data_IF_467015628770
#
_entry.id   IF_467015628770
#
_cell.length_a   1.000
_cell.length_b   1.000
_cell.length_c   1.000
_cell.angle_alpha   90.00
_cell.angle_beta   90.00
_cell.angle_gamma   90.00
#
_symmetry.space_group_name_H-M   'P 1'
#
loop_
_entity.id
_entity.type
_entity.pdbx_description
1 polymer ?
#
# COMPACT_ATOMS: atom_id res chain seq x y z
N UNK A 1 -6.24 7.17 15.47
CA UNK A 1 -4.67 7.69 15.70
C UNK A 1 -4.06 6.77 14.64
N UNK A 2 -3.21 7.73 13.90
CA UNK A 2 -2.19 7.44 12.55
C UNK A 2 -1.04 7.36 12.82
N UNK A 3 -0.52 6.04 12.40
CA UNK A 3 0.77 5.56 12.28
C UNK A 3 1.66 5.84 10.89
N UNK A 4 2.34 6.88 10.68
CA UNK A 4 2.69 7.04 9.61
C UNK A 4 4.47 6.82 9.42
N UNK A 5 4.62 5.37 8.39
CA UNK A 5 5.80 4.98 8.33
C UNK A 5 6.44 4.95 6.82
N UNK A 6 7.73 5.31 7.13
CA UNK A 6 8.73 5.80 5.85
C UNK A 6 10.23 5.71 6.15
N UNK A 7 11.23 5.35 5.45
CA UNK A 7 12.03 6.04 5.67
C UNK A 7 12.86 7.21 5.57
N UNK A 8 12.46 8.35 4.95
CA UNK A 8 12.42 9.67 5.06
C UNK A 8 11.42 10.14 6.13
N UNK A 9 12.32 11.08 7.01
CA UNK A 9 11.02 11.84 8.23
C UNK A 9 11.13 13.04 7.63
N UNK A 10 11.49 13.69 6.82
CA UNK A 10 11.23 14.94 6.86
C UNK A 10 10.40 14.98 6.03
N UNK A 11 10.16 13.82 4.84
CA UNK A 11 8.66 13.97 4.33
C UNK A 11 7.33 13.47 5.53
N UNK A 12 7.49 12.65 6.27
CA UNK A 12 7.06 11.94 6.99
C UNK A 12 6.03 13.35 8.02
N UNK A 13 7.18 14.11 8.70
CA UNK A 13 6.94 15.25 9.34
C UNK A 13 5.86 16.31 8.59
N UNK A 14 6.30 16.60 6.92
CA UNK A 14 5.28 17.13 6.24
C UNK A 14 3.85 16.85 5.98
N UNK A 15 3.58 15.45 5.64
CA UNK A 15 2.49 14.49 5.57
C UNK A 15 1.51 14.89 7.25
N UNK A 16 2.35 14.36 8.30
CA UNK A 16 1.43 14.94 9.73
C UNK A 16 1.01 16.34 9.48
N UNK A 17 1.90 17.47 9.04
CA UNK A 17 1.60 19.01 8.83
C UNK A 17 0.01 18.82 7.96
N UNK A 18 0.36 18.22 7.01
CA UNK A 18 -0.85 18.20 5.87
C UNK A 18 -2.00 17.56 6.72
N UNK A 19 -2.06 16.38 7.00
CA UNK A 19 -2.96 15.60 7.63
C UNK A 19 -3.54 16.17 8.67
N UNK A 20 -2.67 16.77 9.60
CA UNK A 20 -3.52 18.01 10.55
C UNK A 20 -4.16 19.56 10.10
N UNK A 21 -3.19 19.94 9.21
CA UNK A 21 -4.14 20.89 8.21
C UNK A 21 -5.37 20.76 8.18
N UNK A 22 -5.55 19.49 7.02
CA UNK A 22 -7.12 19.23 6.60
C UNK A 22 -8.04 18.92 7.65
N UNK A 23 -7.90 18.01 8.45
CA UNK A 23 -8.43 18.26 10.01
C UNK A 23 -9.31 19.47 10.28
N UNK A 24 -7.87 19.93 10.41
CA UNK A 24 -8.15 21.63 11.16
C UNK A 24 -9.53 21.88 10.02
N UNK A 25 -9.45 22.25 8.98
CA UNK A 25 -10.20 22.81 7.84
C UNK A 25 -11.68 21.98 7.88
N UNK A 26 -11.74 20.79 8.67
CA UNK A 26 -13.01 20.01 8.39
C UNK A 26 -13.73 20.47 9.81
N UNK A 27 -13.28 20.95 10.68
CA UNK A 27 -13.83 21.73 12.24
C UNK A 27 -14.00 20.54 13.03
N UNK A 28 -13.08 19.33 13.35
CA UNK A 28 -14.11 18.36 14.11
C UNK A 28 -13.25 18.57 15.45
N UNK A 29 -13.96 18.65 16.77
CA UNK A 29 -13.88 18.24 17.68
C UNK A 29 -12.77 17.40 18.12
N UNK A 30 -12.49 16.04 18.06
CA UNK A 30 -11.83 15.34 18.03
C UNK A 30 -10.72 15.22 18.15
N UNK A 31 -9.57 15.45 18.54
CA UNK A 31 -7.98 15.04 18.51
C UNK A 31 -7.45 14.15 17.88
N UNK A 32 -6.93 14.26 16.94
CA UNK A 32 -5.99 13.17 15.38
C UNK A 32 -4.72 13.13 16.30
N UNK A 33 -4.07 12.36 16.89
CA UNK A 33 -2.81 11.71 17.02
C UNK A 33 -2.40 11.42 16.08
N UNK A 34 -1.21 11.72 15.55
CA UNK A 34 -0.17 11.10 14.47
C UNK A 34 0.73 10.78 14.87
N UNK A 35 1.57 9.52 14.67
CA UNK A 35 3.00 8.82 14.84
C UNK A 35 3.39 8.86 13.63
N UNK A 36 4.79 9.59 13.83
CA UNK A 36 5.43 9.20 12.49
C UNK A 36 7.18 8.04 12.91
N UNK A 37 7.16 7.46 12.33
CA UNK A 37 8.23 6.63 12.38
C UNK A 37 9.07 6.41 11.50
N UNK A 38 10.62 6.85 11.34
CA UNK A 38 11.55 6.69 10.10
C UNK A 38 11.76 4.76 10.03
N UNK A 39 11.72 4.77 9.12
CA UNK A 39 11.85 2.97 9.10
C UNK A 39 12.18 2.19 7.70
N UNK A 40 13.23 1.82 7.44
CA UNK A 40 13.80 0.87 6.53
C UNK A 40 13.09 -0.67 6.54
N UNK A 41 11.96 -0.49 5.74
CA UNK A 41 11.06 -2.34 5.73
C UNK A 41 12.13 -3.53 5.07
N UNK A 42 12.91 -3.12 4.16
CA UNK A 42 14.00 -3.92 3.70
C UNK A 42 15.13 -4.30 4.45
N UNK A 43 15.05 -3.98 5.56
CA UNK A 43 15.85 -4.38 6.84
C UNK A 43 15.11 -4.87 8.44
N UNK A 44 15.10 -6.00 8.21
CA UNK A 44 14.44 -6.87 9.25
C UNK A 44 14.46 -6.56 10.67
N UNK A 45 15.65 -6.61 11.37
CA UNK A 45 15.97 -6.35 12.71
C UNK A 45 16.01 -4.61 13.33
N UNK A 46 15.41 -3.84 11.88
CA UNK A 46 14.89 -2.82 11.86
C UNK A 46 13.51 -2.63 12.46
N UNK A 47 12.64 -3.06 11.27
CA UNK A 47 11.60 -2.70 11.82
C UNK A 47 10.51 -3.77 12.34
N UNK A 48 10.94 -5.04 13.11
CA UNK A 48 10.47 -5.95 13.37
C UNK A 48 10.18 -5.68 15.16
N UNK A 49 11.06 -4.96 15.77
CA UNK A 49 11.48 -3.97 16.83
C UNK A 49 10.09 -3.06 16.87
N UNK A 50 9.89 -2.31 16.10
CA UNK A 50 9.45 -1.34 16.01
C UNK A 50 7.76 -1.16 16.03
N UNK A 51 7.54 -2.38 15.45
CA UNK A 51 5.99 -3.08 15.17
C UNK A 51 5.67 -3.37 16.72
N UNK A 52 7.02 -4.21 17.57
CA UNK A 52 6.39 -4.40 18.80
C UNK A 52 6.27 -3.15 19.71
N UNK A 53 6.98 -2.14 19.49
CA UNK A 53 6.90 -1.47 20.08
C UNK A 53 5.37 -0.31 19.87
N UNK A 54 4.94 -0.48 18.62
CA UNK A 54 3.94 0.10 18.37
C UNK A 54 2.44 -1.07 18.91
N UNK A 55 2.40 -2.31 19.04
CA UNK A 55 1.96 -2.99 19.61
C UNK A 55 1.67 -3.13 20.95
N UNK A 56 2.45 -2.60 21.51
CA UNK A 56 2.91 -2.42 23.32
C UNK A 56 2.42 -1.61 23.50
N UNK A 57 2.31 -0.63 22.78
CA UNK A 57 1.80 0.93 23.05
C UNK A 57 -0.03 1.23 23.07
N UNK A 58 -0.49 0.12 22.52
CA UNK A 58 -1.77 -0.08 21.63
C UNK A 58 -2.43 -0.54 23.41
N UNK A 59 -2.96 0.51 24.25
CA UNK A 59 -3.93 0.04 25.21
C UNK A 59 -5.39 0.62 25.37
N UNK A 60 -5.70 1.20 24.37
CA UNK A 60 -6.95 1.60 24.21
C UNK A 60 -7.56 0.63 23.03
N UNK A 61 -8.53 0.36 23.10
CA UNK A 61 -9.95 -0.03 22.32
C UNK A 61 -10.07 0.67 21.21
N UNK A 62 -9.52 -0.06 20.08
CA UNK A 62 -10.04 0.64 18.99
C UNK A 62 -11.50 -0.54 17.89
N UNK A 63 -12.44 0.74 17.44
CA UNK A 63 -13.48 0.23 16.73
C UNK A 63 -13.08 -0.55 15.68
N UNK A 64 -11.82 -0.13 15.05
CA UNK A 64 -11.91 -0.46 13.87
C UNK A 64 -10.29 -0.03 13.54
N UNK A 65 -9.52 -0.63 12.95
CA UNK A 65 -7.89 -0.63 12.49
C UNK A 65 -7.72 -1.04 11.32
N UNK A 66 -7.27 0.53 10.30
CA UNK A 66 -6.28 -0.03 9.20
C UNK A 66 -5.62 0.00 8.87
N UNK A 67 -4.99 -1.18 8.45
CA UNK A 67 -3.00 -1.53 7.77
C UNK A 67 -3.28 -1.58 6.35
N UNK A 68 -2.61 -0.38 6.04
CA UNK A 68 -2.52 -0.29 4.77
C UNK A 68 -0.82 -0.18 3.98
N UNK A 69 -0.87 -1.53 3.20
CA UNK A 69 0.27 -1.77 2.66
C UNK A 69 0.67 -1.05 1.42
N UNK A 70 1.31 0.04 1.35
CA UNK A 70 0.98 1.21 0.84
C UNK A 70 2.65 1.47 0.16
N UNK A 71 4.26 0.96 1.19
CA UNK A 71 5.18 0.90 0.68
C UNK A 71 5.51 -0.13 0.13
N UNK A 72 6.54 -0.03 -1.44
CA UNK A 72 6.79 -0.65 -2.38
C UNK A 72 7.68 -0.04 -3.24
N UNK A 73 8.87 -0.91 -4.50
CA UNK A 73 9.70 -0.34 -5.00
C UNK A 73 9.52 -1.50 -5.99
N UNK A 74 10.07 -0.90 -7.13
CA UNK A 74 9.99 -1.16 -8.50
C UNK A 74 11.66 -2.62 -8.60
N UNK A 75 12.33 -2.72 -7.78
CA UNK A 75 13.60 -3.48 -7.97
C UNK A 75 14.44 -2.81 -9.11
N UNK A 76 15.04 -3.83 -9.72
CA UNK A 76 16.01 -3.44 -10.98
C UNK A 76 14.97 -4.08 -12.25
N UNK A 77 15.32 -2.66 -12.97
CA UNK A 77 14.60 -2.71 -14.39
C UNK A 77 15.25 -3.71 -15.45
N UNK A 78 14.88 -4.43 -16.26
CA UNK A 78 15.59 -5.34 -16.89
C UNK A 78 15.01 -6.65 -17.09
N UNK A 79 15.36 -7.79 -18.58
CA UNK A 79 14.31 -9.07 -18.49
C UNK A 79 15.48 -9.94 -17.28
N UNK A 80 14.02 -11.10 -17.58
CA UNK A 80 14.93 -11.72 -16.53
C UNK A 80 16.58 -12.65 -16.39
N UNK A 81 16.85 -12.53 -17.36
CA UNK A 81 18.36 -13.19 -17.59
C UNK A 81 19.16 -11.81 -17.04
N UNK A 82 18.82 -10.55 -17.24
CA UNK A 82 19.78 -9.35 -16.19
C UNK A 82 19.68 -8.87 -14.98
N UNK A 83 18.85 -10.07 -14.26
CA UNK A 83 18.86 -10.11 -12.83
C UNK A 83 19.62 -9.73 -12.08
N UNK A 84 19.55 -8.83 -11.10
CA UNK A 84 21.00 -8.77 -9.89
C UNK A 84 21.13 -9.44 -9.32
N UNK A 85 22.18 -9.30 -8.39
CA UNK A 85 22.98 -10.17 -7.37
C UNK A 85 22.12 -11.05 -6.50
N UNK A 86 22.03 -11.86 -6.09
CA UNK A 86 20.89 -12.46 -4.91
C UNK A 86 20.42 -11.92 -3.91
N UNK A 87 21.61 -11.37 -3.53
CA UNK A 87 21.73 -10.36 -2.00
C UNK A 87 20.46 -9.15 -2.45
N UNK A 88 20.70 -8.15 -3.64
CA UNK A 88 19.44 -6.76 -4.26
C UNK A 88 18.50 -7.56 -4.19
N UNK A 89 18.22 -9.16 -4.91
CA UNK A 89 16.82 -9.58 -4.81
C UNK A 89 16.08 -9.79 -3.43
N UNK A 90 16.78 -10.37 -2.44
CA UNK A 90 16.71 -10.31 -1.23
C UNK A 90 16.27 -9.40 -1.10
N UNK A 91 16.90 -8.14 -0.66
CA UNK A 91 16.40 -7.06 -0.31
C UNK A 91 15.10 -6.61 -1.00
N UNK A 92 15.20 -7.08 -1.88
CA UNK A 92 13.66 -6.83 -2.38
C UNK A 92 12.50 -7.26 -2.43
N UNK A 93 12.66 -8.58 -1.96
CA UNK A 93 11.44 -8.83 -1.87
C UNK A 93 11.31 -9.02 -0.39
N UNK A 94 12.66 -9.03 0.76
CA UNK A 94 12.31 -8.50 2.16
C UNK A 94 11.36 -7.13 2.30
N UNK A 95 11.65 -6.12 1.67
CA UNK A 95 10.68 -4.76 1.20
C UNK A 95 9.41 -4.88 0.81
N UNK A 96 9.27 -6.05 -0.09
CA UNK A 96 7.76 -6.17 -1.28
C UNK A 96 7.41 -7.09 -0.38
N UNK A 97 8.05 -8.38 0.27
CA UNK A 97 6.96 -9.59 0.58
C UNK A 97 6.96 -10.45 1.78
N UNK A 98 8.63 -10.50 2.22
CA UNK A 98 8.81 -10.71 3.73
C UNK A 98 8.30 -9.58 5.01
N UNK A 99 8.56 -8.82 4.98
CA UNK A 99 7.80 -7.36 5.51
C UNK A 99 6.15 -7.08 5.84
N UNK A 100 5.78 -7.40 4.66
CA UNK A 100 4.13 -7.43 4.58
C UNK A 100 3.54 -8.18 4.57
N UNK A 101 4.08 -9.76 4.93
CA UNK A 101 3.85 -11.10 5.55
C UNK A 101 4.07 -10.82 7.08
N UNK A 102 5.11 -10.12 7.48
CA UNK A 102 5.55 -10.28 8.91
C UNK A 102 4.99 -9.45 9.59
N UNK A 103 4.63 -7.83 8.99
CA UNK A 103 3.59 -7.31 9.58
C UNK A 103 2.32 -7.68 9.78
N UNK A 104 1.72 -8.36 8.83
CA UNK A 104 0.43 -9.09 8.92
C UNK A 104 0.09 -9.92 10.30
N UNK A 105 1.42 -10.82 10.07
CA UNK A 105 1.44 -11.80 11.02
C UNK A 105 1.51 -11.20 12.95
N UNK A 106 1.79 -9.87 12.71
CA UNK A 106 2.27 -9.52 14.17
C UNK A 106 0.88 -9.15 14.46
N UNK A 107 0.23 -8.18 13.70
CA UNK A 107 -1.01 -7.69 14.43
C UNK A 107 -2.12 -8.71 14.01
N UNK A 108 -2.05 -10.03 13.71
CA UNK A 108 -2.82 -10.89 13.68
C UNK A 108 -2.72 -11.45 15.38
N UNK A 109 -1.37 -11.51 15.76
CA UNK A 109 -1.00 -12.04 17.22
C UNK A 109 -1.39 -11.12 18.37
N UNK A 110 -1.96 -9.81 17.95
CA UNK A 110 -2.34 -8.92 18.39
C UNK A 110 -3.61 -8.64 19.14
N UNK A 111 -4.17 -9.61 19.10
CA UNK A 111 -5.77 -9.50 19.68
C UNK A 111 -7.05 -8.95 18.96
N UNK A 112 -6.71 -7.99 18.15
CA UNK A 112 -7.34 -7.30 17.32
C UNK A 112 -8.77 -7.38 16.63
N UNK A 113 -9.73 -7.18 17.74
CA UNK A 113 -11.23 -7.44 17.68
C UNK A 113 -11.61 -7.26 15.96
N UNK A 114 -11.50 -6.52 15.34
CA UNK A 114 -11.58 -5.61 13.91
C UNK A 114 -10.54 -5.05 13.04
N UNK A 115 -9.65 -5.85 12.00
CA UNK A 115 -8.58 -5.46 11.48
C UNK A 115 -9.45 -5.44 10.07
N UNK A 116 -8.94 -3.97 9.34
CA UNK A 116 -9.31 -4.39 8.15
C UNK A 116 -7.85 -3.53 7.16
N UNK A 117 -7.59 -4.29 6.25
CA UNK A 117 -6.15 -4.33 5.69
C UNK A 117 -6.46 -4.02 3.82
N UNK A 118 -6.06 -2.64 4.01
CA UNK A 118 -5.41 -2.03 2.46
C UNK A 118 -4.38 -2.62 1.47
N UNK A 119 -4.12 -3.21 0.37
CA UNK A 119 -3.13 -3.55 -0.02
C UNK A 119 -3.20 -2.83 -1.85
N UNK A 120 -2.01 -2.49 -1.93
CA UNK A 120 -1.75 -1.69 -3.36
C UNK A 120 -1.18 -2.70 -4.28
N UNK A 121 -1.96 -3.38 -4.99
CA UNK A 121 -1.62 -5.12 -5.90
C UNK A 121 -2.04 -4.51 -7.66
N UNK A 122 -0.98 -5.05 -8.07
CA UNK A 122 -0.65 -5.28 -9.90
C UNK A 122 -0.61 -6.55 -10.56
N UNK A 123 -1.53 -7.32 -10.59
CA UNK A 123 -1.24 -8.55 -11.18
C UNK A 123 -1.11 -9.10 -12.90
N UNK A 124 -0.92 -7.94 -13.45
CA UNK A 124 -0.50 -8.33 -15.01
C UNK A 124 1.40 -8.51 -15.55
N UNK A 125 1.71 -9.39 -15.98
CA UNK A 125 3.02 -9.53 -16.21
C UNK A 125 3.31 -8.32 -17.50
N UNK A 126 4.42 -7.77 -16.89
CA UNK A 126 5.26 -6.59 -17.69
C UNK A 126 6.48 -6.95 -18.11
N UNK A 127 6.93 -7.11 -19.42
CA UNK A 127 8.06 -6.85 -19.48
C UNK A 127 9.45 -5.94 -18.81
N UNK A 128 10.78 -6.23 -18.35
CA UNK A 128 11.52 -5.80 -17.70
C UNK A 128 11.19 -5.64 -16.31
N UNK A 129 9.79 -5.97 -16.16
CA UNK A 129 9.39 -6.33 -14.67
C UNK A 129 9.15 -7.53 -13.77
N UNK A 130 10.19 -8.40 -13.80
CA UNK A 130 10.26 -9.31 -13.47
C UNK A 130 10.16 -9.43 -12.06
N UNK A 131 10.99 -8.63 -10.99
CA UNK A 131 10.84 -8.56 -9.48
C UNK A 131 9.63 -7.73 -8.77
N UNK A 132 9.18 -6.62 -9.56
CA UNK A 132 8.04 -6.36 -9.63
C UNK A 132 6.54 -6.75 -8.99
N UNK A 133 6.49 -7.29 -10.71
CA UNK A 133 5.25 -8.40 -10.70
C UNK A 133 5.39 -9.41 -10.38
N UNK A 134 6.48 -10.20 -10.07
CA UNK A 134 6.93 -11.09 -8.68
C UNK A 134 6.11 -10.88 -8.11
N UNK A 135 7.00 -10.01 -7.17
CA UNK A 135 6.59 -9.07 -5.93
C UNK A 135 5.35 -8.94 -5.01
N UNK A 136 4.40 -8.58 -6.07
CA UNK A 136 2.49 -7.85 -6.53
C UNK A 136 1.96 -9.19 -6.29
N UNK A 137 2.42 -10.43 -7.40
CA UNK A 137 2.00 -11.56 -7.19
C UNK A 137 2.10 -12.05 -6.19
N UNK A 138 2.98 -12.38 -5.09
CA UNK A 138 3.48 -12.67 -4.24
C UNK A 138 2.62 -12.21 -2.94
N UNK A 139 2.27 -11.03 -3.45
CA UNK A 139 1.19 -10.07 -2.11
C UNK A 139 -0.22 -10.42 -2.17
N UNK A 140 -0.28 -10.37 -3.32
CA UNK A 140 -1.86 -10.77 -4.08
C UNK A 140 -2.45 -12.32 -3.50
N UNK A 141 -1.38 -13.34 -3.56
CA UNK A 141 -1.46 -14.19 -2.70
C UNK A 141 -1.58 -14.73 -1.50
N UNK A 142 -0.63 -14.35 -1.07
CA UNK A 142 -0.45 -13.64 0.42
C UNK A 142 -2.23 -13.19 1.04
N UNK A 143 -2.18 -12.00 0.44
CA UNK A 143 -3.90 -11.94 1.07
C UNK A 143 -5.21 -12.63 0.67
N UNK A 144 -5.33 -13.05 -0.33
CA UNK A 144 -6.14 -14.17 -0.07
C UNK A 144 -6.39 -15.67 0.42
N UNK A 145 -4.78 -15.63 0.46
CA UNK A 145 -4.97 -17.31 1.62
C UNK A 145 -5.65 -16.60 3.25
N UNK A 146 -5.00 -15.52 3.73
CA UNK A 146 -5.35 -14.34 4.62
C UNK A 146 -6.81 -14.32 4.86
N UNK A 147 -7.36 -13.38 3.68
CA UNK A 147 -9.12 -13.88 3.48
C UNK A 147 -9.60 -15.24 3.85
N UNK A 148 -8.96 -15.97 3.33
CA UNK A 148 -9.66 -17.54 3.15
C UNK A 148 -9.57 -17.83 4.75
N UNK A 149 -8.17 -17.93 5.32
CA UNK A 149 -8.49 -18.19 6.21
C UNK A 149 -8.96 -17.55 7.59
N UNK A 150 -9.06 -16.19 7.83
CA UNK A 150 -10.04 -14.87 8.14
C UNK A 150 -11.43 -15.76 8.50
N UNK A 151 -12.03 -15.66 7.13
CA UNK A 151 -13.29 -15.99 6.82
C UNK A 151 -14.25 -16.75 7.70
N UNK A 152 -13.51 -17.57 8.98
CA UNK A 152 -14.35 -18.63 9.52
C UNK A 152 -14.15 -17.47 11.11
N UNK A 153 -13.40 -16.81 11.63
CA UNK A 153 -13.86 -15.82 12.56
C UNK A 153 -14.12 -14.21 12.24
N UNK A 154 -14.64 -14.26 11.12
CA UNK A 154 -15.08 -12.80 10.36
C UNK A 154 -13.98 -11.47 11.30
N UNK A 155 -12.81 -11.66 11.83
CA UNK A 155 -11.81 -10.38 12.31
C UNK A 155 -11.19 -9.78 11.51
N UNK A 156 -10.86 -9.99 10.19
CA UNK A 156 -10.39 -9.56 9.20
C UNK A 156 -10.82 -9.52 8.09
N UNK A 157 -10.89 -8.32 7.38
CA UNK A 157 -11.56 -8.10 6.16
C UNK A 157 -10.11 -7.26 4.83
N UNK A 158 -9.72 -8.53 4.16
CA UNK A 158 -8.84 -7.72 3.18
C UNK A 158 -9.04 -7.52 1.42
N UNK A 159 -8.55 -5.80 1.56
CA UNK A 159 -8.89 -5.18 0.18
C UNK A 159 -7.64 -5.05 -0.19
N UNK A 160 -7.97 -5.91 -1.19
CA UNK A 160 -7.18 -5.74 -2.44
C UNK A 160 -7.03 -4.42 -3.42
N UNK A 161 -6.17 -3.46 -3.72
CA UNK A 161 -6.80 -2.32 -4.36
C UNK A 161 -5.75 -1.94 -5.53
N UNK A 162 -6.27 -2.21 -6.85
CA UNK A 162 -5.22 -1.52 -7.74
C UNK A 162 -5.66 0.13 -8.11
N UNK A 163 -4.75 0.85 -8.26
CA UNK A 163 -4.88 2.14 -8.01
C UNK A 163 -4.76 2.94 -9.75
N UNK A 164 -4.69 2.02 -10.56
CA UNK A 164 -4.63 2.53 -11.92
C UNK A 164 -3.18 2.79 -12.06
N UNK A 165 -2.58 3.50 -13.32
CA UNK A 165 -1.71 4.36 -13.54
C UNK A 165 -2.10 5.72 -13.30
N UNK A 166 -1.38 5.78 -12.22
CA UNK A 166 -0.86 7.17 -11.61
C UNK A 166 -0.10 7.97 -12.05
N UNK A 167 0.01 9.40 -12.02
CA UNK A 167 0.86 10.11 -12.23
C UNK A 167 1.79 10.53 -11.19
N UNK A 168 2.99 9.67 -10.96
CA UNK A 168 3.79 9.38 -9.80
C UNK A 168 5.18 9.64 -10.37
N UNK A 169 6.00 9.53 -9.29
CA UNK A 169 7.42 9.90 -9.81
C UNK A 169 7.81 8.54 -9.66
N UNK A 170 7.48 7.38 -9.33
CA UNK A 170 7.60 6.26 -9.57
C UNK A 170 6.90 5.78 -11.29
N UNK A 171 6.05 6.19 -11.34
CA UNK A 171 5.97 6.78 -12.89
C UNK A 171 6.79 6.97 -13.87
N UNK A 172 6.84 8.31 -13.78
CA UNK A 172 8.23 9.14 -14.06
C UNK A 172 9.31 8.25 -14.71
N UNK A 173 9.78 7.58 -13.33
CA UNK A 173 10.73 6.78 -13.56
C UNK A 173 10.98 6.02 -14.01
N UNK A 174 9.68 5.03 -14.84
CA UNK A 174 9.66 3.68 -15.72
C UNK A 174 9.68 4.16 -17.53
N UNK A 175 8.81 5.97 -17.44
CA UNK A 175 9.00 6.82 -18.69
C UNK A 175 10.52 7.19 -18.75
N UNK A 176 11.29 7.30 -17.90
CA UNK A 176 12.74 8.22 -18.22
C UNK A 176 13.68 7.09 -18.11
N UNK A 177 13.39 5.88 -17.88
CA UNK A 177 14.32 4.71 -17.86
C UNK A 177 14.85 3.86 -18.98
N UNK A 178 16.00 3.78 -19.51
CA UNK A 178 16.26 2.92 -20.73
C UNK A 178 16.58 1.51 -20.60
N UNK A 179 16.05 0.79 -19.95
CA UNK A 179 16.42 -0.31 -19.16
C UNK A 179 14.72 -0.94 -19.57
N UNK A 180 14.03 -0.15 -19.25
CA UNK A 180 12.16 -0.23 -19.40
C UNK A 180 11.81 -1.12 -21.33
N UNK A 181 11.17 -1.81 -21.21
CA UNK A 181 10.29 -2.44 -22.53
C UNK A 181 10.33 -1.53 -23.35
N UNK A 182 10.57 -0.79 -24.39
CA UNK A 182 10.39 -0.19 -25.25
C UNK A 182 8.89 0.69 -25.26
N UNK A 183 8.20 -0.56 -26.11
CA UNK A 183 6.67 -0.58 -25.78
C UNK A 183 5.82 0.06 -24.67
N UNK A 184 6.01 -0.19 -23.54
CA UNK A 184 5.62 0.20 -22.34
C UNK A 184 5.73 1.54 -22.02
N UNK A 185 7.49 1.85 -22.45
CA UNK A 185 7.90 3.43 -22.47
C UNK A 185 6.84 4.24 -22.66
N UNK A 186 6.62 3.82 -24.12
CA UNK A 186 5.94 4.99 -25.58
C UNK A 186 4.63 4.49 -24.96
N UNK A 187 3.78 3.63 -24.43
CA UNK A 187 2.40 3.87 -23.93
C UNK A 187 2.52 4.64 -22.57
N UNK A 188 2.76 4.74 -21.58
CA UNK A 188 2.90 5.47 -20.83
C UNK A 188 3.27 6.69 -21.09
N UNK A 189 4.35 7.00 -21.67
CA UNK A 189 4.36 8.76 -22.29
C UNK A 189 2.72 8.80 -23.27
N UNK A 190 2.49 8.33 -23.85
CA UNK A 190 1.26 8.97 -24.39
C UNK A 190 0.42 9.13 -23.75
N UNK A 191 0.23 7.78 -22.47
CA UNK A 191 -1.13 8.07 -21.35
C UNK A 191 -0.48 9.52 -20.73
N UNK A 192 1.01 10.01 -20.78
CA UNK A 192 0.79 11.40 -19.52
C UNK A 192 -0.02 12.55 -21.10
N UNK A 193 1.23 12.38 -22.48
CA UNK A 193 0.54 13.10 -23.08
C UNK A 193 -0.82 13.58 -23.69
N UNK A 194 -1.59 12.39 -23.42
CA UNK A 194 -3.26 12.54 -23.58
C UNK A 194 -3.93 12.93 -22.17
N UNK A 195 -3.05 13.37 -20.77
CA UNK A 195 -3.65 13.51 -19.59
C UNK A 195 -4.78 12.27 -19.12
N UNK A 196 -4.08 10.98 -19.90
CA UNK A 196 -4.94 9.94 -19.83
C UNK A 196 -4.48 8.78 -17.67
N UNK A 197 -3.85 9.84 -17.46
CA UNK A 197 -2.92 9.28 -16.11
C UNK A 197 -3.62 9.69 -14.88
N UNK A 198 -4.16 8.91 -14.19
CA UNK A 198 -4.88 9.10 -13.18
C UNK A 198 -4.33 10.12 -11.81
N UNK A 199 -5.03 10.88 -11.40
CA UNK A 199 -4.49 11.67 -10.19
C UNK A 199 -4.52 10.76 -9.02
N UNK A 200 -3.41 11.66 -8.18
CA UNK A 200 -3.06 10.12 -6.79
C UNK A 200 -4.50 10.54 -6.06
N UNK A 201 -4.59 11.95 -6.15
CA UNK A 201 -5.93 12.01 -4.55
C UNK A 201 -7.39 11.15 -5.57
N UNK A 202 -7.64 11.38 -6.77
CA UNK A 202 -8.51 10.76 -7.35
C UNK A 202 -8.10 9.20 -6.88
N UNK A 203 -7.61 8.38 -7.15
CA UNK A 203 -7.31 7.01 -7.11
C UNK A 203 -7.69 6.72 -5.08
N UNK A 204 -6.96 7.55 -4.39
CA UNK A 204 -7.05 7.31 -2.96
C UNK A 204 -8.43 7.90 -2.60
N UNK A 205 -8.64 8.55 -2.54
CA UNK A 205 -10.18 8.69 -2.25
C UNK A 205 -10.82 7.69 -2.47
N UNK A 206 -11.14 7.21 -4.04
CA UNK A 206 -11.64 5.63 -3.93
C UNK A 206 -11.46 4.27 -3.16
N UNK A 207 -10.25 4.65 -3.40
CA UNK A 207 -9.60 3.16 -2.23
C UNK A 207 -10.44 3.44 -0.92
N UNK A 208 -9.82 4.57 0.01
CA UNK A 208 -10.65 5.03 0.93
C UNK A 208 -12.03 4.99 1.38
N UNK A 209 -12.88 5.30 0.20
CA UNK A 209 -14.56 5.24 0.22
C UNK A 209 -14.62 4.02 0.45
N UNK A 210 -13.88 3.15 -0.60
CA UNK A 210 -14.38 1.24 -0.67
C UNK A 210 -13.96 0.96 0.67
N UNK A 211 -12.99 1.19 1.23
CA UNK A 211 -12.20 0.73 2.40
C UNK A 211 -13.11 0.92 3.82
N UNK A 212 -13.31 2.09 3.96
CA UNK A 212 -13.87 2.93 4.97
C UNK A 212 -15.80 2.17 4.84
N UNK A 213 -16.31 2.37 3.87
CA UNK A 213 -17.57 1.40 3.59
C UNK A 213 -17.73 0.26 3.84
N UNK A 214 -16.46 -0.87 3.68
CA UNK A 214 -17.01 -2.15 3.17
C UNK A 214 -17.16 -2.58 1.90
N UNK A 215 -17.64 -1.57 1.16
CA UNK A 215 -18.40 -2.38 -0.10
C UNK A 215 -17.23 -2.72 -1.01
N UNK A 216 -16.74 -4.07 -1.06
CA UNK A 216 -15.72 -5.27 -1.47
C UNK A 216 -16.01 -6.26 -1.00
N UNK A 217 -15.85 -7.75 -1.70
CA UNK A 217 -15.42 -8.95 -0.93
C UNK A 217 -14.52 -9.13 -0.23
N UNK A 218 -14.09 -10.10 0.78
CA UNK A 218 -13.08 -9.65 1.53
C UNK A 218 -11.92 -10.75 0.67
N UNK A 219 -10.87 -10.33 -0.17
CA UNK A 219 -9.67 -11.30 -0.42
C UNK A 219 -10.00 -11.10 -2.03
N UNK A 220 -10.49 -10.39 -2.82
CA UNK A 220 -11.03 -9.84 -3.71
C UNK A 220 -10.08 -8.88 -4.06
N UNK A 221 -9.70 -9.26 -5.46
CA UNK A 221 -9.11 -8.17 -6.14
C UNK A 221 -10.11 -6.83 -6.80
N UNK A 222 -9.59 -5.89 -6.56
CA UNK A 222 -10.47 -4.41 -7.12
C UNK A 222 -9.78 -3.56 -7.60
N UNK A 223 -9.96 -3.06 -9.04
CA UNK A 223 -9.01 -2.05 -9.61
C UNK A 223 -9.90 -0.71 -9.73
N UNK A 224 -9.44 -0.07 -9.91
CA UNK A 224 -9.91 1.87 -9.91
C UNK A 224 -10.97 2.03 -10.38
N UNK A 225 -10.79 0.91 -11.78
CA UNK A 225 -12.42 1.16 -12.89
C UNK A 225 -13.72 0.67 -11.75
N UNK A 226 -13.59 -0.78 -11.39
CA UNK A 226 -14.29 -1.53 -10.25
C UNK A 226 -14.66 -0.64 -8.96
N UNK A 227 -13.80 -0.01 -8.35
CA UNK A 227 -13.92 1.19 -7.47
C UNK A 227 -14.84 2.17 -7.67
N UNK A 228 -16.14 1.96 -8.18
CA UNK A 228 -17.35 3.04 -8.67
C UNK A 228 -17.93 2.99 -7.50
N UNK A 229 -18.92 4.16 -7.26
CA UNK A 229 -19.28 4.18 -6.34
C UNK A 229 -20.48 4.97 -6.81
N UNK A 230 -21.68 4.68 -6.55
CA UNK A 230 -23.20 5.09 -6.92
C UNK A 230 -23.40 5.78 -5.85
N UNK A 231 -23.59 6.13 -4.73
CA UNK A 231 -23.96 7.08 -3.43
C UNK A 231 -22.90 7.25 -2.65
N UNK A 232 -22.72 9.01 -2.66
CA UNK A 232 -21.79 9.56 -1.48
C UNK A 232 -22.46 9.72 -0.25
N UNK A 233 -22.26 8.59 0.58
CA UNK A 233 -22.45 8.87 2.00
C UNK A 233 -20.93 9.55 2.33
N UNK A 234 -20.92 11.47 2.81
CA UNK A 234 -19.75 11.62 2.93
C UNK A 234 -18.82 10.75 3.85
N UNK A 235 -18.17 10.31 2.90
CA UNK A 235 -16.58 9.61 4.23
C UNK A 235 -15.87 10.54 4.23
N UNK A 236 -15.61 11.07 5.50
CA UNK A 236 -14.95 12.38 6.75
C UNK A 236 -13.88 11.12 7.05
N UNK A 237 -12.66 10.95 6.40
CA UNK A 237 -11.13 10.81 7.60
C UNK A 237 -10.80 11.99 8.32
#
# INVERSE_FOLDING_TARGET
>A
MDFLWARDEDGLKETAQLVQDARNSLQQAENLQIFIQSVDLSESVGYTKKVDNVLAQWSAQYDTIFLVHNAGALGSLGFAQECPLPSEMARHFELNVTSVMWLNKRFLDSEVDYLQRVVESAIAPYSTLSQYCTAKAAREMHFRVLATEQAACNKVRVFSYAPGAMDTEMQQSMRESPLWAPELTHWFVKMKEEGALIPIQQSSQRAVVVAVNGDFESGKYVSFERARYNNLRRVII
#
